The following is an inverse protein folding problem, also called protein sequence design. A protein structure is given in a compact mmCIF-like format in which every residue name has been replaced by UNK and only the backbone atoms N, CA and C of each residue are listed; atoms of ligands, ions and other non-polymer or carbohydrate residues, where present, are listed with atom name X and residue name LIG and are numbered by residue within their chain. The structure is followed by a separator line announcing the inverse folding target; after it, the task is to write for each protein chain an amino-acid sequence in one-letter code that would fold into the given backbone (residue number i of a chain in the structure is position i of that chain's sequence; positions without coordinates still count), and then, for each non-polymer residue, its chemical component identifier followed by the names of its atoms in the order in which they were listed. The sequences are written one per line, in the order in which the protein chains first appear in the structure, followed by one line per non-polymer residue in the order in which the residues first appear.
data_IF_764865979499
#
_entry.id   IF_764865979499
#
_cell.length_a   1.000
_cell.length_b   1.000
_cell.length_c   1.000
_cell.angle_alpha   90.00
_cell.angle_beta   90.00
_cell.angle_gamma   90.00
#
_symmetry.space_group_name_H-M   'P 1'
#
loop_
_entity.id
_entity.type
_entity.pdbx_description
1 polymer ?
#
# COMPACT_ATOMS: atom_id res chain seq x y z
N UNK A 1 25.49 5.47 -12.01
CA UNK A 1 24.77 5.44 -11.00
C UNK A 1 23.93 4.18 -11.52
N UNK A 2 24.44 3.22 -10.78
CA UNK A 2 23.33 1.84 -10.48
C UNK A 2 22.40 2.19 -9.87
N UNK A 3 21.39 2.13 -10.80
CA UNK A 3 20.00 2.00 -10.56
C UNK A 3 19.24 1.28 -9.63
N UNK A 4 19.46 1.14 -8.25
CA UNK A 4 19.17 -0.49 -7.51
C UNK A 4 18.11 -0.01 -6.70
N UNK A 5 16.89 1.29 -7.07
CA UNK A 5 15.52 1.51 -6.21
C UNK A 5 14.34 1.41 -6.95
N UNK A 6 13.47 0.56 -6.12
CA UNK A 6 12.20 0.98 -6.63
C UNK A 6 11.61 2.01 -5.65
N UNK A 7 10.56 2.59 -6.95
CA UNK A 7 9.66 3.55 -6.11
C UNK A 7 8.32 2.80 -6.17
N UNK A 8 7.77 2.74 -5.03
CA UNK A 8 6.29 2.43 -4.56
C UNK A 8 5.72 2.99 -4.61
N UNK A 9 4.36 3.18 -5.27
CA UNK A 9 3.18 4.20 -5.50
C UNK A 9 1.98 3.92 -4.38
N UNK A 10 1.88 4.63 -3.15
CA UNK A 10 0.97 4.33 -2.23
C UNK A 10 -0.39 4.95 -2.24
N UNK A 11 -0.31 5.92 -3.19
CA UNK A 11 -1.57 7.14 -3.60
C UNK A 11 -1.78 7.70 -4.39
N UNK A 12 -3.39 7.76 -4.88
CA UNK A 12 -3.50 8.10 -6.56
C UNK A 12 -4.03 9.75 -6.08
N UNK A 13 -4.09 10.06 -4.99
CA UNK A 13 -4.00 11.80 -4.38
C UNK A 13 -3.09 12.77 -4.74
N UNK A 14 -3.00 13.60 -5.50
CA UNK A 14 -1.86 14.56 -5.92
C UNK A 14 -1.42 14.99 -4.44
N UNK A 15 -1.87 15.98 -3.17
CA UNK A 15 -2.31 16.72 -2.52
C UNK A 15 -1.25 15.41 -1.60
N UNK A 16 -1.14 14.14 -1.86
CA UNK A 16 -0.30 12.87 -0.56
C UNK A 16 1.50 13.04 -1.45
N UNK A 17 1.22 13.57 -2.81
CA UNK A 17 2.61 13.49 -3.30
C UNK A 17 3.71 14.37 -2.75
N UNK A 18 4.66 14.38 -2.07
CA UNK A 18 5.34 14.61 -1.03
C UNK A 18 6.42 15.92 -2.20
N UNK A 19 6.35 17.08 -2.04
CA UNK A 19 6.98 18.16 -2.33
C UNK A 19 7.63 19.10 -1.32
N UNK A 20 8.71 19.34 -1.45
CA UNK A 20 9.80 20.49 -0.82
C UNK A 20 9.98 21.46 -1.65
N UNK A 21 9.32 22.94 -0.66
CA UNK A 21 10.22 24.03 -1.39
C UNK A 21 11.99 24.13 -1.48
N UNK A 22 12.27 24.58 -2.64
CA UNK A 22 13.63 24.53 -2.88
C UNK A 22 14.68 25.19 -2.24
N UNK A 23 14.11 26.44 -1.26
CA UNK A 23 14.93 27.28 -0.42
C UNK A 23 15.00 26.39 0.57
N UNK A 24 14.25 25.36 1.13
CA UNK A 24 14.62 24.68 2.07
C UNK A 24 15.07 23.41 2.09
N UNK A 25 15.14 22.74 1.04
CA UNK A 25 15.81 21.63 0.36
C UNK A 25 17.21 22.06 0.47
N UNK A 26 17.50 23.20 -0.34
CA UNK A 26 18.96 23.59 -0.60
C UNK A 26 20.04 24.20 0.30
N UNK A 27 18.91 24.70 1.54
CA UNK A 27 19.93 25.13 2.63
C UNK A 27 20.23 24.04 3.59
N UNK A 28 19.30 22.89 3.55
CA UNK A 28 19.48 21.84 4.53
C UNK A 28 20.57 20.59 3.57
N UNK A 29 20.05 20.20 2.67
CA UNK A 29 20.78 19.33 1.85
C UNK A 29 21.74 19.73 0.61
N UNK A 30 22.38 21.23 0.71
CA UNK A 30 23.29 21.64 -1.05
C UNK A 30 23.66 20.85 -1.59
N UNK A 31 24.56 19.87 -1.41
CA UNK A 31 25.21 18.28 -2.14
C UNK A 31 24.04 18.03 -2.45
N UNK A 32 23.25 17.30 -2.16
CA UNK A 32 22.17 16.85 -2.38
C UNK A 32 21.29 17.44 -3.33
N UNK A 33 21.00 18.41 -2.87
CA UNK A 33 20.09 19.00 -4.38
C UNK A 33 21.05 19.69 -5.67
N UNK A 34 22.41 20.07 -5.36
CA UNK A 34 23.25 20.20 -7.17
C UNK A 34 23.11 18.63 -7.50
N UNK A 35 23.27 17.72 -6.85
CA UNK A 35 22.66 16.49 -7.82
C UNK A 35 21.50 15.91 -7.93
N UNK A 36 20.62 16.79 -7.64
CA UNK A 36 18.79 16.34 -8.26
C UNK A 36 19.21 17.39 -9.20
N UNK A 37 19.36 19.06 -9.17
CA UNK A 37 19.39 19.50 -10.29
C UNK A 37 19.98 18.68 -11.54
N UNK A 38 20.82 18.21 -11.07
CA UNK A 38 22.07 18.01 -12.27
C UNK A 38 20.78 16.70 -13.24
N UNK A 39 20.68 15.85 -12.00
CA UNK A 39 19.62 14.96 -12.39
C UNK A 39 18.30 15.33 -13.53
N UNK A 40 17.67 16.26 -12.75
CA UNK A 40 16.57 17.15 -13.48
C UNK A 40 16.52 17.87 -14.61
N UNK A 41 18.43 18.42 -14.89
CA UNK A 41 18.70 18.79 -15.93
C UNK A 41 18.81 17.89 -17.48
N UNK A 42 19.42 16.49 -16.91
CA UNK A 42 19.90 15.63 -18.16
C UNK A 42 18.28 14.94 -18.17
N UNK A 43 17.57 14.36 -17.41
CA UNK A 43 15.99 13.84 -17.71
C UNK A 43 15.17 14.78 -18.59
N UNK A 44 15.43 16.38 -17.91
CA UNK A 44 14.21 17.21 -19.00
C UNK A 44 15.14 17.36 -20.42
N UNK A 45 16.57 16.96 -20.95
CA UNK A 45 16.60 16.54 -22.25
C UNK A 45 16.32 15.73 -22.64
N UNK A 46 16.05 14.84 -22.24
CA UNK A 46 15.32 13.53 -22.79
C UNK A 46 14.50 13.73 -23.15
N UNK A 47 13.37 14.39 -22.16
CA UNK A 47 12.23 14.33 -22.51
C UNK A 47 11.85 15.42 -23.42
N UNK A 48 12.85 16.52 -23.59
CA UNK A 48 13.00 17.26 -25.10
C UNK A 48 12.94 16.57 -26.43
N UNK A 49 14.20 15.98 -26.27
CA UNK A 49 14.27 14.85 -27.76
C UNK A 49 13.60 14.37 -27.43
N UNK A 50 12.76 13.32 -27.02
CA UNK A 50 11.21 12.36 -27.05
C UNK A 50 10.20 13.18 -27.46
N UNK A 51 10.31 14.42 -26.95
CA UNK A 51 8.84 15.11 -27.10
C UNK A 51 9.16 16.82 -27.51
N UNK A 52 9.38 16.71 -28.66
CA UNK A 52 10.11 18.52 -29.24
C UNK A 52 8.90 19.20 -29.34
N UNK A 53 9.08 20.61 -29.05
CA UNK A 53 8.20 21.11 -28.75
C UNK A 53 6.95 21.14 -28.18
N UNK A 54 6.79 20.26 -27.20
CA UNK A 54 5.78 20.14 -26.29
C UNK A 54 6.56 20.75 -24.46
N UNK A 55 6.57 22.33 -24.45
CA UNK A 55 7.11 22.23 -23.38
C UNK A 55 5.99 22.48 -21.78
N UNK A 56 4.55 21.67 -22.15
CA UNK A 56 3.96 21.89 -21.43
C UNK A 56 4.10 20.21 -20.65
N UNK A 57 4.38 19.35 -21.40
CA UNK A 57 4.85 17.72 -21.01
C UNK A 57 6.17 17.94 -20.30
N UNK A 58 7.44 18.99 -20.70
CA UNK A 58 8.65 19.15 -20.13
C UNK A 58 8.15 20.15 -18.81
N UNK A 59 7.35 20.51 -18.52
CA UNK A 59 7.12 21.38 -17.35
C UNK A 59 6.38 20.42 -16.29
N UNK A 60 5.33 19.39 -16.62
CA UNK A 60 4.62 18.92 -15.85
C UNK A 60 5.52 17.66 -15.32
N UNK A 61 6.70 17.21 -16.39
CA UNK A 61 7.81 15.71 -15.65
C UNK A 61 8.57 16.24 -14.94
N UNK A 62 9.16 17.45 -14.99
CA UNK A 62 10.22 18.20 -14.35
C UNK A 62 9.68 17.72 -12.87
N UNK A 63 11.44 18.04 -12.56
CA UNK A 63 11.51 16.78 -10.61
C UNK A 63 11.29 18.27 -9.75
N UNK A 64 12.23 19.47 -10.54
CA UNK A 64 12.14 20.66 -9.93
C UNK A 64 11.62 21.62 -10.52
N UNK A 65 10.00 22.34 -10.41
CA UNK A 65 9.61 23.16 -11.19
C UNK A 65 8.66 24.01 -10.04
N UNK A 66 8.42 25.19 -10.09
CA UNK A 66 6.87 26.12 -9.80
C UNK A 66 8.16 26.23 -8.29
N UNK A 67 9.27 26.40 -8.08
CA UNK A 67 9.98 26.48 -6.17
C UNK A 67 10.20 25.31 -5.90
N UNK A 68 9.87 24.42 -5.95
CA UNK A 68 9.53 22.87 -5.43
C UNK A 68 10.45 21.64 -6.83
N UNK A 69 10.89 20.88 -5.60
CA UNK A 69 11.46 19.54 -5.53
C UNK A 69 10.14 18.27 -5.38
N UNK A 70 9.95 18.16 -6.89
CA UNK A 70 8.79 16.77 -6.36
C UNK A 70 9.56 15.26 -6.24
N UNK A 71 9.18 14.77 -4.81
CA UNK A 71 9.82 13.48 -4.35
C UNK A 71 10.00 12.74 -5.33
N UNK A 72 8.20 12.18 -5.99
CA UNK A 72 7.64 11.26 -6.68
C UNK A 72 8.21 11.13 -8.18
N UNK A 73 8.84 12.77 -8.79
CA UNK A 73 9.40 12.19 -9.97
C UNK A 73 10.75 12.18 -9.60
N UNK A 74 11.38 12.55 -8.60
CA UNK A 74 12.85 12.16 -8.61
C UNK A 74 12.80 10.73 -8.19
N UNK A 75 11.67 10.09 -7.54
CA UNK A 75 11.95 8.54 -7.65
C UNK A 75 12.23 7.87 -8.65
N UNK A 76 11.06 7.90 -9.58
CA UNK A 76 10.56 7.72 -10.97
C UNK A 76 11.91 7.47 -11.71
N UNK A 77 11.93 8.98 -12.09
CA UNK A 77 13.16 9.11 -12.88
C UNK A 77 14.53 8.69 -12.46
N UNK A 78 14.74 8.29 -10.81
CA UNK A 78 15.98 8.04 -10.46
C UNK A 78 16.02 6.09 -10.14
N UNK A 79 14.66 5.69 -9.78
CA UNK A 79 14.60 4.08 -9.76
C UNK A 79 14.81 4.02 -10.92
N UNK A 80 14.70 2.32 -11.04
CA UNK A 80 14.81 1.37 -12.04
C UNK A 80 13.09 0.68 -12.44
N UNK A 81 12.11 0.87 -11.17
CA UNK A 81 10.87 0.07 -10.89
C UNK A 81 9.99 0.84 -10.50
N UNK A 82 8.64 1.42 -11.17
CA UNK A 82 8.23 1.91 -10.39
C UNK A 82 6.49 1.09 -10.26
N UNK A 83 6.30 0.71 -9.56
CA UNK A 83 4.66 -0.20 -9.27
C UNK A 83 3.88 0.51 -7.98
N UNK A 84 2.69 0.07 -8.45
CA UNK A 84 1.05 0.57 -7.88
C UNK A 84 1.32 -0.93 -6.90
N UNK A 85 -0.18 -0.49 -5.98
CA UNK A 85 -0.54 -1.64 -4.82
C UNK A 85 -1.11 -2.59 -5.00
N UNK A 86 -2.15 -2.68 -6.58
CA UNK A 86 -3.01 -3.24 -6.76
C UNK A 86 -2.73 -3.21 -7.88
N UNK A 87 -3.69 -3.93 -8.70
CA UNK A 87 -4.13 -3.98 -10.40
C UNK A 87 -4.80 -2.72 -10.83
N UNK A 88 -6.21 -2.30 -10.13
CA UNK A 88 -6.74 -1.32 -10.19
C UNK A 88 -6.02 0.34 -10.40
N UNK A 89 -5.13 0.06 -8.85
CA UNK A 89 -4.27 1.18 -9.08
C UNK A 89 -3.21 1.23 -9.67
N UNK A 90 -2.66 0.36 -10.11
CA UNK A 90 -1.36 0.67 -11.04
C UNK A 90 -1.74 0.95 -12.47
N UNK A 91 -3.50 0.81 -13.12
CA UNK A 91 -3.90 1.11 -14.32
C UNK A 91 -3.94 2.45 -14.40
N UNK A 92 -4.72 3.09 -13.17
CA UNK A 92 -4.75 4.45 -12.91
C UNK A 92 -4.01 5.31 -12.71
N UNK A 93 -2.53 4.41 -12.54
CA UNK A 93 -1.35 5.58 -12.53
C UNK A 93 -0.48 5.25 -13.77
N UNK A 94 -0.85 4.20 -14.60
CA UNK A 94 -0.32 4.33 -16.21
C UNK A 94 -1.25 5.53 -17.06
N UNK A 95 -2.06 5.18 -16.76
CA UNK A 95 -3.02 5.98 -17.41
C UNK A 95 -3.90 7.32 -16.93
N UNK A 96 -3.60 7.39 -15.79
CA UNK A 96 -4.15 9.35 -15.46
C UNK A 96 -2.85 9.33 -14.59
N UNK A 97 -2.43 9.41 -13.75
CA UNK A 97 -1.65 9.58 -12.95
C UNK A 97 -0.48 10.36 -12.89
N UNK A 98 0.21 9.39 -13.34
CA UNK A 98 1.66 9.26 -14.03
C UNK A 98 1.80 8.56 -15.59
N UNK A 99 0.88 9.36 -16.34
CA UNK A 99 0.60 8.54 -17.86
C UNK A 99 2.08 8.96 -18.14
N UNK A 100 2.32 10.45 -18.19
CA UNK A 100 3.56 10.55 -18.79
C UNK A 100 4.50 10.30 -18.99
N UNK A 101 4.78 9.54 -17.79
CA UNK A 101 6.49 8.96 -16.69
C UNK A 101 5.90 7.47 -17.88
N UNK A 102 5.21 6.57 -17.48
CA UNK A 102 4.33 5.48 -18.71
C UNK A 102 4.78 5.56 -19.75
N UNK A 103 4.17 6.33 -20.81
CA UNK A 103 4.83 7.03 -21.88
C UNK A 103 6.05 6.40 -22.04
N UNK A 104 6.96 7.29 -21.28
CA UNK A 104 8.33 7.49 -21.65
C UNK A 104 9.06 6.49 -20.97
N UNK A 105 8.90 5.69 -20.35
CA UNK A 105 9.45 4.70 -19.53
C UNK A 105 8.61 3.57 -18.92
N UNK A 106 8.10 2.49 -19.84
CA UNK A 106 6.99 1.81 -19.63
C UNK A 106 7.60 0.43 -19.26
N UNK A 107 8.55 0.18 -19.11
CA UNK A 107 9.61 -0.75 -18.83
C UNK A 107 9.17 -0.75 -17.28
N UNK A 108 9.77 0.46 -16.61
CA UNK A 108 9.42 0.42 -15.26
C UNK A 108 8.06 0.35 -14.53
N UNK A 109 6.95 0.22 -14.94
CA UNK A 109 5.73 -0.05 -14.64
C UNK A 109 5.34 -1.25 -14.15
N UNK A 110 5.16 -1.60 -13.35
CA UNK A 110 4.61 -2.94 -12.95
C UNK A 110 3.28 -2.96 -11.34
N UNK A 111 3.07 -4.01 -11.25
CA UNK A 111 2.09 -3.82 -10.26
C UNK A 111 2.60 -5.01 -9.02
N UNK A 112 2.79 -4.55 -7.83
CA UNK A 112 3.13 -5.41 -6.53
C UNK A 112 1.77 -5.57 -5.54
N UNK A 113 0.27 -6.69 -5.88
CA UNK A 113 -0.08 -6.10 -5.49
C UNK A 113 -0.48 -6.41 -3.55
N UNK A 114 -0.34 -5.46 -2.80
CA UNK A 114 -0.35 -5.67 -1.10
C UNK A 114 -0.81 -6.60 -0.45
N UNK A 115 -0.23 -7.75 0.54
CA UNK A 115 -0.66 -8.47 1.08
C UNK A 115 -0.61 -8.41 2.29
N UNK A 116 -0.95 -9.17 3.29
CA UNK A 116 -0.66 -9.60 4.30
C UNK A 116 -0.10 -10.84 4.66
N UNK A 117 1.11 -11.16 5.68
CA UNK A 117 0.99 -11.97 6.70
C UNK A 117 0.81 -13.20 7.88
N UNK A 118 0.37 -13.82 6.99
CA UNK A 118 -0.59 -14.99 8.29
C UNK A 118 0.25 -15.27 9.50
N UNK A 119 1.61 -14.92 9.52
CA UNK A 119 2.40 -14.53 10.87
C UNK A 119 1.81 -13.75 11.90
N UNK A 120 1.59 -12.40 11.47
CA UNK A 120 0.97 -11.38 12.64
C UNK A 120 -0.39 -11.49 12.24
N UNK A 121 -1.12 -11.62 11.39
CA UNK A 121 -2.36 -11.56 10.92
C UNK A 121 -3.52 -12.77 12.05
N UNK A 122 -2.67 -13.88 11.48
CA UNK A 122 -3.62 -15.49 11.94
C UNK A 122 -2.83 -15.97 13.39
N UNK A 123 -1.18 -15.92 12.66
CA UNK A 123 -0.70 -16.72 14.21
C UNK A 123 -0.52 -15.30 15.73
N UNK A 124 -0.51 -14.17 15.08
CA UNK A 124 -0.35 -13.45 16.37
C UNK A 124 -1.38 -12.54 16.66
N UNK A 125 -2.20 -12.47 15.36
CA UNK A 125 -3.22 -11.87 15.99
C UNK A 125 -4.78 -12.25 16.45
N UNK A 126 -4.69 -13.69 16.03
CA UNK A 126 -6.09 -14.78 16.73
C UNK A 126 -4.71 -15.89 17.49
N UNK A 127 -4.84 -16.21 17.99
CA UNK A 127 -3.84 -17.51 18.87
C UNK A 127 -4.83 -18.82 18.37
N UNK A 128 -6.33 -18.50 19.11
CA UNK A 128 -7.19 -19.44 19.31
C UNK A 128 -7.38 -19.77 17.84
N UNK A 129 -7.47 -19.01 16.87
CA UNK A 129 -7.52 -19.86 14.99
C UNK A 129 -6.45 -20.12 15.16
N UNK A 130 -5.25 -19.45 15.35
CA UNK A 130 -4.02 -20.49 14.74
C UNK A 130 -3.84 -21.82 15.69
N UNK A 131 -3.89 -22.29 16.60
CA UNK A 131 -3.50 -23.39 18.00
C UNK A 131 -4.42 -24.58 16.91
N UNK A 132 -6.05 -24.09 17.11
CA UNK A 132 -6.90 -24.93 16.31
C UNK A 132 -6.67 -25.31 14.62
N UNK A 133 -6.14 -24.46 14.37
CA UNK A 133 -5.88 -25.07 12.96
C UNK A 133 -4.65 -25.56 12.64
N UNK A 134 -3.48 -25.55 13.73
CA UNK A 134 -1.94 -26.52 13.91
C UNK A 134 -2.67 -27.71 14.17
N UNK A 135 -3.84 -28.16 15.52
CA UNK A 135 -4.09 -29.16 15.69
C UNK A 135 -5.03 -29.81 14.51
N UNK A 136 -5.41 -29.58 13.57
CA UNK A 136 -5.78 -30.14 12.73
C UNK A 136 -5.01 -30.14 11.53
N UNK A 137 -3.85 -29.69 11.05
CA UNK A 137 -3.30 -29.78 9.67
C UNK A 137 -1.97 -29.43 10.11
N UNK A 138 -1.31 -29.55 11.68
CA UNK A 138 0.10 -29.32 11.44
C UNK A 138 0.47 -27.49 11.24
N UNK A 139 1.53 -27.16 11.74
CA UNK A 139 2.38 -25.89 11.91
C UNK A 139 2.78 -25.60 10.70
N UNK A 140 3.08 -26.25 9.32
CA UNK A 140 3.50 -25.84 7.96
C UNK A 140 3.02 -24.69 7.97
N UNK A 141 1.85 -24.57 7.80
CA UNK A 141 0.64 -23.44 6.96
C UNK A 141 1.74 -22.01 7.54
N UNK A 142 2.62 -21.99 8.90
CA UNK A 142 2.92 -20.58 9.66
C UNK A 142 4.12 -20.17 8.37
N UNK A 143 5.05 -21.14 7.86
CA UNK A 143 5.95 -20.64 6.35
C UNK A 143 5.49 -20.70 5.08
N UNK A 144 4.56 -21.43 5.24
CA UNK A 144 3.90 -21.84 3.90
C UNK A 144 2.51 -22.34 3.99
N UNK A 145 1.89 -20.97 3.65
CA UNK A 145 0.46 -20.49 3.12
C UNK A 145 -0.47 -21.43 2.36
N UNK A 146 0.54 -22.01 1.10
CA UNK A 146 -1.09 -22.97 0.78
C UNK A 146 -1.02 -23.81 1.70
N UNK A 147 -0.67 -25.07 2.60
CA UNK A 147 -0.93 -25.50 3.77
C UNK A 147 -2.24 -25.51 4.05
N UNK A 148 -2.86 -24.07 3.90
CA UNK A 148 -4.34 -23.70 4.85
C UNK A 148 -5.37 -24.51 4.10
N UNK A 149 -4.93 -24.80 2.90
CA UNK A 149 -6.24 -25.35 1.78
C UNK A 149 -6.16 -26.99 2.39
N UNK A 150 -5.45 -27.45 3.24
CA UNK A 150 -6.17 -29.06 3.99
C UNK A 150 -6.38 -28.71 4.52
N UNK A 151 -7.65 -27.54 5.16
CA UNK A 151 -8.69 -27.33 5.86
C UNK A 151 -9.83 -27.67 4.63
N UNK A 152 -9.53 -27.44 3.69
CA UNK A 152 -10.94 -27.58 2.78
C UNK A 152 -11.68 -29.10 2.88
N UNK A 153 -10.77 -29.81 3.48
CA UNK A 153 -11.10 -31.27 3.68
C UNK A 153 -12.58 -31.67 4.65
N UNK A 154 -12.73 -30.36 5.67
CA UNK A 154 -13.08 -30.10 6.68
C UNK A 154 -14.80 -29.29 6.91
N UNK A 155 -14.58 -28.87 5.41
CA UNK A 155 -15.65 -27.75 4.74
C UNK A 155 -17.20 -27.96 5.70
N UNK A 156 -17.42 -29.12 5.23
CA UNK A 156 -19.06 -29.68 4.92
C UNK A 156 -18.62 -30.11 6.85
N UNK A 157 -17.97 -30.80 7.58
CA UNK A 157 -18.10 -31.49 8.83
C UNK A 157 -18.95 -30.37 9.68
N UNK A 158 -20.00 -30.51 10.39
CA UNK A 158 -20.60 -29.92 11.20
C UNK A 158 -20.15 -29.72 12.56
N UNK A 159 -19.13 -30.73 13.14
CA UNK A 159 -18.62 -30.59 14.43
C UNK A 159 -17.16 -29.53 14.25
N UNK A 160 -16.41 -29.70 12.78
CA UNK A 160 -15.89 -28.48 12.70
C UNK A 160 -16.07 -27.06 12.36
N UNK A 161 -17.61 -26.87 11.95
CA UNK A 161 -18.06 -25.62 11.79
C UNK A 161 -18.36 -24.96 13.21
N UNK A 162 -18.56 -25.94 13.63
CA UNK A 162 -19.19 -25.94 15.20
C UNK A 162 -17.82 -25.26 16.09
N UNK A 163 -17.10 -25.73 15.71
CA UNK A 163 -15.68 -25.52 16.90
C UNK A 163 -14.87 -24.20 16.23
N UNK A 164 -15.21 -23.70 14.87
CA UNK A 164 -14.58 -22.78 14.61
C UNK A 164 -15.81 -21.11 14.74
N UNK A 165 -16.98 -21.77 14.68
CA UNK A 165 -17.77 -20.92 15.65
C UNK A 165 -17.45 -20.12 16.97
N UNK A 166 -17.07 -21.18 17.47
CA UNK A 166 -17.07 -20.81 19.10
C UNK A 166 -15.89 -20.54 19.47
N UNK A 167 -14.72 -20.79 18.38
CA UNK A 167 -13.12 -19.69 18.69
C UNK A 167 -13.64 -18.15 18.07
N UNK A 168 -14.70 -18.01 17.22
CA UNK A 168 -15.36 -16.54 16.51
C UNK A 168 -15.61 -15.86 17.84
N UNK A 169 -16.74 -16.64 18.63
CA UNK A 169 -17.69 -16.25 19.89
C UNK A 169 -16.58 -16.35 20.71
N UNK A 170 -15.81 -16.60 21.34
CA UNK A 170 -14.69 -16.58 22.44
C UNK A 170 -14.19 -14.78 21.71
N UNK A 171 -13.78 -14.78 20.90
CA UNK A 171 -12.91 -13.51 20.12
C UNK A 171 -14.17 -12.43 20.38
N UNK A 172 -15.04 -12.89 20.16
CA UNK A 172 -16.21 -11.35 20.20
C UNK A 172 -16.72 -11.22 21.83
N UNK A 173 -16.54 -12.51 22.61
CA UNK A 173 -16.83 -11.93 23.73
C UNK A 173 -15.63 -11.42 24.25
N UNK A 174 -14.29 -11.35 24.67
CA UNK A 174 -13.08 -11.17 24.89
C UNK A 174 -13.32 -9.40 24.20
N UNK A 175 -13.82 -9.25 23.24
CA UNK A 175 -14.27 -8.05 22.46
C UNK A 175 -15.35 -7.04 23.11
N UNK A 176 -16.31 -7.48 23.30
CA UNK A 176 -17.45 -7.10 23.99
C UNK A 176 -17.32 -6.40 25.78
N UNK A 177 -16.67 -7.52 26.38
CA UNK A 177 -15.93 -7.03 27.46
C UNK A 177 -15.12 -6.00 27.80
N UNK A 178 -14.05 -5.82 26.44
CA UNK A 178 -12.86 -4.87 26.49
C UNK A 178 -13.66 -3.55 25.73
N UNK A 179 -14.75 -3.36 25.11
CA UNK A 179 -15.72 -2.51 24.79
C UNK A 179 -16.42 -1.85 26.31
N UNK A 180 -16.96 -2.96 27.02
CA UNK A 180 -17.62 -2.53 28.07
C UNK A 180 -16.83 -1.85 28.88
N UNK A 181 -15.69 -2.07 29.48
CA UNK A 181 -14.31 -1.88 30.18
C UNK A 181 -14.26 -0.75 30.14
N UNK A 182 -14.04 -0.32 28.74
CA UNK A 182 -12.95 1.05 28.47
C UNK A 182 -14.29 2.25 27.86
N UNK A 183 -15.31 1.62 27.54
CA UNK A 183 -16.85 2.34 27.18
C UNK A 183 -17.71 2.54 27.45
N UNK A 184 -18.26 1.79 28.47
CA UNK A 184 -19.28 1.69 29.32
C UNK A 184 -20.32 0.99 28.61
N UNK A 185 -20.12 0.60 27.33
CA UNK A 185 -21.51 0.28 26.24
C UNK A 185 -21.38 -1.34 26.03
N UNK A 186 -22.55 -1.64 26.61
CA UNK A 186 -23.01 -3.12 26.29
C UNK A 186 -23.17 -3.69 24.58
N UNK A 187 -22.85 -4.94 24.50
CA UNK A 187 -22.40 -5.42 23.35
C UNK A 187 -22.88 -6.42 23.33
N UNK A 188 -24.00 -7.15 22.27
CA UNK A 188 -24.40 -8.62 22.36
C UNK A 188 -23.19 -9.32 21.41
N UNK A 189 -22.33 -10.18 22.15
CA UNK A 189 -21.44 -11.07 21.36
C UNK A 189 -22.16 -11.88 20.09
N UNK A 190 -22.98 -11.98 20.06
CA UNK A 190 -23.88 -12.83 18.42
C UNK A 190 -24.40 -11.83 17.73
N UNK A 191 -24.08 -10.82 17.60
CA UNK A 191 -24.57 -10.06 16.49
C UNK A 191 -23.14 -9.93 15.48
N UNK A 192 -23.65 -9.31 14.35
CA UNK A 192 -22.56 -9.19 13.54
C UNK A 192 -21.86 -7.99 14.15
N UNK A 193 -20.26 -7.66 14.40
CA UNK A 193 -19.51 -7.05 14.76
C UNK A 193 -18.71 -6.04 13.13
N UNK A 194 -19.21 -5.08 12.55
CA UNK A 194 -18.45 -4.56 12.11
C UNK A 194 -17.48 -3.27 12.16
N UNK A 195 -16.08 -3.61 11.51
CA UNK A 195 -15.18 -2.85 12.33
C UNK A 195 -14.65 -1.81 10.64
N UNK A 196 -14.57 -0.82 11.16
CA UNK A 196 -14.15 0.17 10.11
C UNK A 196 -12.74 1.08 10.70
N UNK A 197 -11.37 0.05 10.91
CA UNK A 197 -10.21 1.07 11.08
C UNK A 197 -9.73 1.52 9.76
N UNK A 198 -9.58 2.76 10.08
CA UNK A 198 -9.00 3.25 8.73
C UNK A 198 -9.13 5.11 8.60
N UNK A 199 -8.38 5.86 8.28
CA UNK A 199 -8.22 7.22 8.34
C UNK A 199 -9.32 7.69 7.72
N UNK A 200 -10.22 8.75 8.25
CA UNK A 200 -10.81 9.64 7.89
C UNK A 200 -10.68 10.16 6.27
N UNK A 201 -11.05 10.13 5.04
CA UNK A 201 -10.58 10.61 3.59
C UNK A 201 -11.90 10.82 3.42
N UNK A 202 -12.35 12.27 2.75
CA UNK A 202 -13.12 12.30 1.85
C UNK A 202 -14.09 11.03 0.37
N UNK A 203 -13.07 10.69 0.35
CA UNK A 203 -13.43 9.71 -1.31
C UNK A 203 -13.90 8.52 -0.73
N UNK A 204 -13.79 7.99 0.92
CA UNK A 204 -13.84 6.68 1.76
C UNK A 204 -15.58 6.74 1.96
N UNK A 205 -16.08 5.86 1.28
CA UNK A 205 -17.55 5.50 1.10
C UNK A 205 -18.11 5.38 2.82
N UNK A 206 -16.97 4.97 3.88
CA UNK A 206 -17.35 4.85 5.20
C UNK A 206 -17.48 6.24 5.42
N UNK A 207 -17.24 6.94 4.81
CA UNK A 207 -17.58 8.46 5.17
C UNK A 207 -18.74 9.18 5.14
N UNK A 208 -19.86 8.00 4.35
CA UNK A 208 -21.23 8.64 4.27
C UNK A 208 -22.18 7.86 4.96
N UNK A 209 -21.66 6.76 5.87
CA UNK A 209 -22.53 5.70 6.89
C UNK A 209 -22.80 6.46 7.56
#
# INVERSE_FOLDING_TARGET
TTKCCAYTNHTIMAEALEKWPIELFSRLLPRVYQIVEEINRRFLIEVQNKYPNNYEKVKKMAIIFDGQVKMAHLAIVAGYSVNGVAKLHTEILKNQELKDFYEMMPEKFNNKTNGITQRRFLLHGNPLLADWITEQIGDEWITDLPHLAKLKVYVDDPKFQQEFMNIKYQNKLRLAKYIKEHNGIDVDPRSIFDVQVKRLHEYKRQLLN
#
